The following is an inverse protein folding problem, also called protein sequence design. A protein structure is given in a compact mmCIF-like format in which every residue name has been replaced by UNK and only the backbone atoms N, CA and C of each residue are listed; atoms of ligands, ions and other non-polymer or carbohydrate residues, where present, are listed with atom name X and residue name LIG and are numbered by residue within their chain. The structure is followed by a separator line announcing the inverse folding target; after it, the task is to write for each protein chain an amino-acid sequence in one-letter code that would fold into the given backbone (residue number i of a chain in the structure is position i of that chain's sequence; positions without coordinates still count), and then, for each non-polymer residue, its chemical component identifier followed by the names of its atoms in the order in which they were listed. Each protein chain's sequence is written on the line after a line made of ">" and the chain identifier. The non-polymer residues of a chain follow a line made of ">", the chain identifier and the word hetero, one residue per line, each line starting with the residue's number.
data_IF_291879849634
#
_entry.id   IF_291879849634
#
_cell.length_a   1.000
_cell.length_b   1.000
_cell.length_c   1.000
_cell.angle_alpha   90.00
_cell.angle_beta   90.00
_cell.angle_gamma   90.00
#
_symmetry.space_group_name_H-M   'P 1'
#
loop_
_entity.id
_entity.type
_entity.pdbx_description
1 polymer ?
#
# COMPACT_ATOMS: atom_id res chain seq x y z
N UNK A 1 0.77 -19.12 9.64
CA UNK A 1 1.26 -17.91 8.78
C UNK A 1 0.68 -18.22 7.41
N UNK A 2 0.67 -17.20 6.06
CA UNK A 2 0.26 -16.94 5.53
C UNK A 2 1.13 -16.55 4.03
N UNK A 3 1.21 -17.35 3.22
CA UNK A 3 2.64 -16.12 1.80
C UNK A 3 0.86 -15.59 1.33
N UNK A 4 0.47 -14.29 1.62
CA UNK A 4 -0.31 -13.72 1.19
C UNK A 4 -0.36 -13.31 0.12
N UNK A 5 0.15 -13.03 -0.78
CA UNK A 5 0.70 -12.97 -2.06
C UNK A 5 0.54 -14.04 -3.01
N UNK A 6 -0.64 -14.16 -3.85
CA UNK A 6 -0.58 -15.21 -4.96
C UNK A 6 0.46 -15.13 -5.81
N UNK A 7 0.76 -14.06 -6.07
CA UNK A 7 1.69 -13.35 -7.08
C UNK A 7 3.37 -14.13 -6.95
N UNK A 8 3.68 -14.81 -5.80
CA UNK A 8 4.99 -14.96 -5.65
C UNK A 8 5.12 -16.39 -6.80
N UNK A 9 6.02 -15.89 -7.35
CA UNK A 9 6.59 -17.46 -8.44
C UNK A 9 6.79 -18.50 -7.15
N UNK A 10 6.15 -20.02 -8.08
CA UNK A 10 6.74 -20.96 -6.96
C UNK A 10 8.32 -21.24 -6.94
N UNK A 11 8.68 -21.51 -5.84
CA UNK A 11 10.12 -21.47 -6.29
C UNK A 11 11.21 -20.26 -6.00
N UNK A 12 10.07 -18.88 -5.09
CA UNK A 12 11.09 -18.17 -4.97
C UNK A 12 12.36 -17.65 -3.86
N UNK A 13 12.53 -19.09 -3.71
CA UNK A 13 13.74 -19.31 -2.81
C UNK A 13 14.64 -19.70 -3.29
N UNK A 14 14.57 -20.98 -4.95
CA UNK A 14 15.72 -21.06 -5.55
C UNK A 14 15.87 -19.98 -7.00
N UNK A 15 17.01 -20.21 -7.21
CA UNK A 15 17.21 -19.58 -9.06
C UNK A 15 16.93 -20.24 -9.70
N UNK A 16 16.06 -19.85 -10.74
CA UNK A 16 15.22 -20.42 -11.81
C UNK A 16 16.08 -20.16 -13.69
N UNK A 17 15.89 -20.87 -13.87
CA UNK A 17 17.18 -21.19 -15.31
C UNK A 17 15.82 -20.93 -16.72
N UNK A 18 15.94 -20.66 -17.66
CA UNK A 18 15.58 -20.29 -18.37
C UNK A 18 16.42 -20.82 -20.00
N UNK A 19 15.42 -21.26 -21.23
CA UNK A 19 16.15 -21.57 -22.52
C UNK A 19 15.61 -19.90 -23.17
N UNK A 20 16.21 -19.03 -22.80
CA UNK A 20 16.38 -17.50 -23.32
C UNK A 20 17.83 -16.39 -24.02
N UNK A 21 18.82 -17.53 -23.27
CA UNK A 21 20.09 -16.94 -23.94
C UNK A 21 20.48 -17.31 -25.46
N UNK A 22 20.82 -16.97 -26.44
CA UNK A 22 21.50 -17.46 -27.43
C UNK A 22 23.02 -16.77 -27.56
N UNK A 23 23.48 -18.09 -27.81
CA UNK A 23 24.79 -17.85 -27.77
C UNK A 23 25.42 -17.67 -29.44
N UNK A 24 26.35 -16.83 -29.66
CA UNK A 24 26.37 -17.29 -30.78
C UNK A 24 28.01 -17.88 -31.14
N UNK A 25 27.69 -19.08 -32.05
CA UNK A 25 29.57 -19.74 -32.07
C UNK A 25 29.39 -19.61 -33.22
N UNK A 26 31.05 -19.63 -33.41
CA UNK A 26 31.62 -19.53 -34.76
C UNK A 26 31.86 -17.92 -35.43
N UNK A 27 31.99 -17.22 -35.21
CA UNK A 27 31.92 -15.64 -35.55
C UNK A 27 30.41 -14.92 -36.29
N UNK A 28 29.17 -15.73 -35.44
CA UNK A 28 28.03 -15.17 -35.17
C UNK A 28 27.16 -15.84 -36.43
N UNK A 29 27.87 -17.39 -36.90
CA UNK A 29 26.94 -18.13 -38.49
C UNK A 29 25.78 -18.47 -37.97
N UNK A 30 25.72 -19.00 -36.28
CA UNK A 30 25.00 -20.06 -35.54
C UNK A 30 24.80 -19.72 -34.61
N UNK A 31 23.04 -19.40 -34.34
CA UNK A 31 22.37 -19.42 -32.79
C UNK A 31 22.77 -20.74 -32.27
N UNK A 32 23.14 -20.73 -30.62
CA UNK A 32 22.71 -21.91 -30.35
C UNK A 32 21.47 -21.41 -29.14
N UNK A 33 21.04 -22.21 -28.74
CA UNK A 33 20.55 -21.51 -27.38
C UNK A 33 20.61 -22.31 -26.50
N UNK A 34 20.88 -21.19 -25.38
CA UNK A 34 21.67 -21.33 -23.94
C UNK A 34 20.92 -21.43 -23.11
N UNK A 35 21.27 -21.28 -21.80
CA UNK A 35 20.31 -21.14 -20.35
C UNK A 35 20.91 -20.08 -19.84
N UNK A 36 19.71 -19.46 -19.41
CA UNK A 36 20.03 -18.09 -18.42
C UNK A 36 19.52 -17.97 -16.81
N UNK A 37 19.80 -17.49 -15.99
CA UNK A 37 19.34 -17.37 -15.25
C UNK A 37 18.36 -16.42 -15.15
N UNK A 38 17.08 -16.40 -14.91
CA UNK A 38 15.83 -15.63 -14.97
C UNK A 38 15.30 -15.20 -13.70
N UNK A 39 15.70 -15.34 -12.41
CA UNK A 39 15.45 -15.06 -11.17
C UNK A 39 16.14 -14.69 -10.47
N UNK A 40 16.37 -14.13 -9.13
CA UNK A 40 17.41 -13.91 -8.07
C UNK A 40 16.88 -14.71 -7.01
N UNK A 41 17.03 -15.71 -6.38
CA UNK A 41 16.98 -16.70 -5.48
C UNK A 41 16.84 -15.65 -3.94
N UNK A 42 16.04 -15.90 -3.28
CA UNK A 42 16.08 -15.78 -2.08
C UNK A 42 15.84 -16.93 -0.93
N UNK A 43 16.77 -17.44 -0.33
CA UNK A 43 16.74 -18.31 0.28
C UNK A 43 16.04 -18.07 1.95
N UNK A 44 16.00 -17.18 2.20
CA UNK A 44 15.74 -16.39 3.57
C UNK A 44 13.78 -16.02 3.32
N UNK A 45 13.61 -16.33 2.25
CA UNK A 45 12.03 -16.43 2.66
C UNK A 45 11.37 -16.68 3.83
N UNK A 46 10.37 -15.95 4.59
CA UNK A 46 9.36 -17.06 5.51
C UNK A 46 8.11 -16.28 5.04
N UNK A 47 7.19 -16.79 5.79
CA UNK A 47 5.96 -16.37 6.29
C UNK A 47 5.78 -15.30 6.80
N UNK A 48 4.41 -14.51 5.88
CA UNK A 48 3.88 -13.67 6.51
C UNK A 48 3.42 -14.01 8.09
N UNK A 49 3.52 -13.17 9.09
CA UNK A 49 3.11 -13.27 10.73
C UNK A 49 1.99 -12.41 10.97
N UNK A 50 1.06 -13.13 11.47
CA UNK A 50 -0.19 -11.91 11.78
C UNK A 50 -0.15 -12.16 13.00
N UNK A 51 -0.16 -11.16 14.14
CA UNK A 51 -0.82 -11.26 15.52
C UNK A 51 -1.74 -10.19 15.86
N UNK A 52 -3.14 -10.93 16.55
CA UNK A 52 -3.81 -9.82 16.33
C UNK A 52 -4.36 -10.33 18.28
N UNK A 53 -5.01 -8.57 18.96
CA UNK A 53 -5.26 -9.19 19.89
C UNK A 53 -6.74 -8.03 19.93
N UNK A 54 -7.84 -8.73 20.01
CA UNK A 54 -9.36 -8.51 19.77
C UNK A 54 -9.84 -8.31 21.55
N UNK A 55 -10.40 -7.40 21.79
CA UNK A 55 -11.44 -7.21 23.26
C UNK A 55 -12.69 -6.70 22.93
N UNK A 56 -13.82 -7.76 22.88
CA UNK A 56 -15.05 -7.67 22.90
C UNK A 56 -15.71 -7.27 23.99
N UNK A 57 -16.93 -6.42 24.16
CA UNK A 57 -17.76 -6.50 25.05
C UNK A 57 -19.40 -6.73 24.31
N UNK A 58 -20.48 -7.80 25.44
CA UNK A 58 -21.32 -8.02 24.69
C UNK A 58 -21.99 -7.90 25.89
N UNK A 59 -23.53 -6.56 25.74
CA UNK A 59 -24.08 -6.50 26.76
C UNK A 59 -25.91 -6.51 25.99
N UNK A 60 -26.37 -6.73 27.06
CA UNK A 60 -28.06 -7.23 26.95
C UNK A 60 -28.46 -6.20 27.78
N UNK A 61 -30.01 -5.66 27.10
CA UNK A 61 -30.40 -4.97 28.52
C UNK A 61 -31.90 -5.17 28.08
N UNK A 62 -33.14 -5.01 28.78
CA UNK A 62 -34.36 -4.55 28.90
C UNK A 62 -34.67 -6.25 28.16
N UNK A 63 -34.11 -7.72 29.06
CA UNK A 63 -34.50 -8.74 28.61
C UNK A 63 -34.07 -9.16 26.96
N UNK A 64 -32.80 -8.44 26.89
CA UNK A 64 -32.06 -8.65 25.30
C UNK A 64 -33.30 -7.90 23.97
N UNK A 65 -33.75 -6.99 24.63
CA UNK A 65 -34.71 -6.03 23.58
C UNK A 65 -33.67 -5.60 22.77
N UNK A 66 -32.87 -5.08 24.01
CA UNK A 66 -31.40 -3.98 23.57
C UNK A 66 -29.99 -5.02 23.50
N UNK A 67 -29.58 -5.24 22.51
CA UNK A 67 -28.02 -6.25 22.12
C UNK A 67 -27.21 -5.15 21.78
N UNK A 68 -26.06 -4.85 22.19
CA UNK A 68 -25.38 -4.17 22.06
C UNK A 68 -23.59 -4.87 22.22
N UNK A 69 -22.71 -4.56 20.97
CA UNK A 69 -21.49 -5.37 20.98
C UNK A 69 -20.68 -4.12 20.68
N UNK A 70 -19.41 -4.18 21.88
CA UNK A 70 -18.41 -3.35 21.30
C UNK A 70 -17.21 -3.77 21.15
N UNK A 71 -16.75 -3.86 19.98
CA UNK A 71 -15.22 -4.91 20.06
C UNK A 71 -14.11 -3.64 19.44
N UNK A 72 -13.29 -4.02 19.84
CA UNK A 72 -11.59 -2.98 19.67
C UNK A 72 -10.59 -4.32 19.53
N UNK A 73 -9.82 -3.72 18.19
CA UNK A 73 -9.00 -4.49 17.27
C UNK A 73 -7.67 -3.77 17.33
N UNK A 74 -6.55 -5.13 17.56
CA UNK A 74 -5.16 -4.04 16.83
C UNK A 74 -4.55 -5.85 16.07
N UNK A 75 -4.18 -5.48 14.70
CA UNK A 75 -3.92 -6.86 13.93
C UNK A 75 -2.40 -6.22 13.26
N UNK A 76 -1.69 -6.82 13.77
CA UNK A 76 -0.08 -6.17 12.81
C UNK A 76 0.16 -7.76 12.66
N UNK A 77 0.49 -6.97 10.85
CA UNK A 77 1.25 -8.43 10.05
C UNK A 77 2.76 -7.92 9.70
N UNK A 78 3.23 -8.45 9.88
CA UNK A 78 5.04 -8.35 9.98
C UNK A 78 5.85 -9.42 8.79
N UNK A 79 6.92 -9.24 8.12
CA UNK A 79 7.27 -10.15 7.34
C UNK A 79 6.81 -10.20 6.05
N UNK A 80 6.02 -9.06 5.54
CA UNK A 80 4.98 -8.90 4.39
C UNK A 80 6.29 -8.52 3.37
N UNK A 81 5.66 -9.88 2.67
CA UNK A 81 6.98 -9.76 1.04
C UNK A 81 6.98 -8.94 0.18
N UNK A 82 7.18 -8.05 -0.03
CA UNK A 82 7.73 -6.93 -0.72
C UNK A 82 9.12 -7.46 -2.20
N UNK A 83 8.79 -7.02 -3.37
CA UNK A 83 9.53 -6.42 -4.25
C UNK A 83 10.40 -5.29 -4.29
N UNK A 84 11.32 -5.39 -3.39
CA UNK A 84 12.46 -4.00 -3.59
C UNK A 84 12.99 -3.92 -5.24
N UNK A 85 13.23 -2.45 -5.06
CA UNK A 85 13.42 -2.11 -6.65
C UNK A 85 15.22 -2.28 -5.94
N UNK A 86 15.82 -2.61 -7.28
CA UNK A 86 17.22 -3.42 -7.48
C UNK A 86 17.98 -1.96 -8.21
N UNK A 87 19.06 -1.37 -7.80
CA UNK A 87 19.55 -1.08 -9.29
C UNK A 87 20.13 -1.90 -10.51
N UNK A 88 19.76 -1.56 -11.64
CA UNK A 88 19.89 -2.69 -12.68
C UNK A 88 20.97 -3.19 -13.04
N UNK A 89 22.00 -2.54 -12.62
CA UNK A 89 23.40 -3.11 -12.66
C UNK A 89 23.80 -4.42 -11.91
N UNK A 90 23.03 -4.45 -10.84
CA UNK A 90 23.42 -5.58 -10.07
C UNK A 90 22.38 -6.66 -10.55
N UNK A 91 20.99 -6.52 -11.34
CA UNK A 91 20.04 -7.02 -11.47
C UNK A 91 20.10 -8.07 -12.95
N UNK A 92 20.72 -6.95 -13.52
CA UNK A 92 20.70 -7.01 -15.41
C UNK A 92 19.57 -6.88 -15.72
N UNK A 93 19.03 -8.01 -16.62
CA UNK A 93 17.45 -8.42 -16.79
C UNK A 93 16.69 -9.15 -16.02
N UNK A 94 17.11 -9.52 -14.61
CA UNK A 94 16.55 -10.03 -13.60
C UNK A 94 15.68 -9.27 -13.46
N UNK A 95 14.65 -10.46 -12.52
CA UNK A 95 13.29 -8.75 -11.93
C UNK A 95 13.75 -9.03 -10.33
N UNK A 96 13.57 -7.87 -9.69
CA UNK A 96 14.40 -8.33 -8.09
C UNK A 96 13.72 -9.18 -6.92
N UNK A 97 13.98 -9.84 -6.40
CA UNK A 97 13.43 -11.25 -5.43
C UNK A 97 12.56 -10.29 -4.65
N UNK A 98 11.50 -11.35 -4.07
CA UNK A 98 10.88 -10.85 -2.86
C UNK A 98 11.29 -11.16 -1.39
N UNK A 99 11.39 -9.93 -0.93
CA UNK A 99 11.91 -10.07 0.67
C UNK A 99 11.09 -9.68 1.36
N UNK A 100 11.10 -10.53 2.82
CA UNK A 100 10.01 -10.59 4.30
C UNK A 100 10.18 -9.32 4.60
N UNK A 101 10.14 -7.77 4.36
CA UNK A 101 10.46 -6.34 4.63
C UNK A 101 9.19 -5.63 5.24
N UNK A 102 8.17 -6.05 5.15
CA UNK A 102 6.83 -5.03 5.11
C UNK A 102 5.98 -5.34 6.68
N UNK A 103 5.59 -4.29 6.76
CA UNK A 103 4.64 -4.48 8.53
C UNK A 103 3.73 -3.32 8.53
N UNK A 104 2.74 -3.99 8.50
CA UNK A 104 0.96 -3.11 8.33
C UNK A 104 0.75 -3.36 9.59
N UNK A 105 -0.30 -2.69 10.22
CA UNK A 105 -0.74 -2.56 11.63
C UNK A 105 -2.24 -1.95 10.81
N UNK A 106 -3.40 -2.05 11.59
CA UNK A 106 -4.76 -2.34 11.37
C UNK A 106 -5.28 -2.11 12.85
N UNK A 107 -5.62 -0.90 13.44
CA UNK A 107 -6.15 -1.16 14.52
C UNK A 107 -7.44 -0.46 14.53
N UNK A 108 -8.74 -0.73 15.28
CA UNK A 108 -10.15 -0.01 15.25
C UNK A 108 -10.71 -0.40 15.82
N UNK A 109 -12.54 -0.23 16.11
CA UNK A 109 -13.38 -0.57 16.94
C UNK A 109 -14.95 -0.86 15.87
N UNK A 110 -15.44 -1.43 16.47
CA UNK A 110 -16.56 -1.58 15.96
C UNK A 110 -17.43 -1.77 17.53
N UNK A 111 -18.84 -0.72 16.93
CA UNK A 111 -19.89 -0.87 17.58
C UNK A 111 -21.35 -1.39 16.69
N UNK A 112 -21.93 -2.38 17.77
CA UNK A 112 -23.15 -2.85 16.49
C UNK A 112 -24.37 -2.63 17.93
N UNK A 113 -25.14 -2.07 17.53
CA UNK A 113 -26.63 -2.12 18.64
C UNK A 113 -28.14 -2.36 17.77
N UNK A 114 -28.38 -3.97 18.32
CA UNK A 114 -29.79 -3.99 17.72
C UNK A 114 -30.95 -4.09 18.74
N UNK A 115 -31.87 -3.63 18.30
CA UNK A 115 -33.17 -3.53 19.09
C UNK A 115 -34.27 -4.08 18.60
N UNK A 116 -35.10 -4.84 19.53
CA UNK A 116 -35.96 -5.74 18.43
C UNK A 116 -36.79 -5.63 19.46
N UNK A 117 -38.63 -5.64 19.40
CA UNK A 117 -39.49 -5.69 20.56
C UNK A 117 -40.69 -6.11 19.80
N UNK A 118 -41.61 -6.75 20.12
CA UNK A 118 -42.84 -7.01 19.66
C UNK A 118 -44.32 -6.64 20.51
N UNK A 119 -45.25 -6.42 19.78
CA UNK A 119 -46.12 -5.65 20.66
C UNK A 119 -47.72 -6.11 19.91
N UNK A 120 -48.08 -7.27 20.59
CA UNK A 120 -49.25 -7.78 19.46
C UNK A 120 -49.41 -8.48 18.33
N UNK A 121 -49.80 -8.17 17.48
CA UNK A 121 -49.36 -9.25 15.69
C UNK A 121 -47.92 -8.40 15.35
N UNK A 122 -47.76 -7.30 16.08
CA UNK A 122 -46.18 -6.57 15.52
C UNK A 122 -45.02 -6.92 16.01
N UNK A 123 -44.48 -7.48 15.08
CA UNK A 123 -42.62 -7.48 15.78
C UNK A 123 -41.52 -6.88 14.55
N UNK A 124 -40.94 -5.78 15.10
CA UNK A 124 -40.20 -5.64 14.77
C UNK A 124 -38.74 -4.99 15.22
N UNK A 125 -37.39 -5.26 14.29
CA UNK A 125 -36.27 -5.07 14.34
C UNK A 125 -35.49 -3.73 13.95
N UNK A 126 -34.40 -3.11 14.46
CA UNK A 126 -33.65 -2.03 14.01
C UNK A 126 -32.10 -2.42 14.82
N UNK A 127 -31.40 -2.45 13.39
CA UNK A 127 -29.76 -2.41 13.87
C UNK A 127 -29.16 -1.24 13.12
N UNK A 128 -27.99 -1.14 13.92
CA UNK A 128 -26.79 0.17 13.65
C UNK A 128 -25.93 -0.44 14.09
N UNK A 129 -24.77 0.13 13.24
CA UNK A 129 -23.24 -0.46 13.19
C UNK A 129 -22.34 0.53 13.57
N UNK A 130 -21.89 0.67 13.83
CA UNK A 130 -20.35 1.85 13.54
C UNK A 130 -18.83 1.36 13.73
N UNK A 131 -18.24 1.68 12.88
CA UNK A 131 -17.26 0.95 12.93
C UNK A 131 -15.73 2.20 12.24
N UNK A 132 -14.65 2.22 12.73
CA UNK A 132 -13.83 2.91 12.77
C UNK A 132 -12.26 2.39 12.99
N UNK A 133 -11.47 2.15 11.58
CA UNK A 133 -10.68 1.53 11.64
C UNK A 133 -9.33 2.34 11.21
N UNK A 134 -8.17 2.25 11.67
CA UNK A 134 -6.84 2.94 11.47
C UNK A 134 -5.72 2.07 10.79
N UNK A 135 -6.01 2.20 9.53
CA UNK A 135 -4.41 1.15 8.60
C UNK A 135 -3.18 2.22 8.93
N UNK A 136 -1.76 1.33 9.14
CA UNK A 136 -0.82 1.64 9.35
C UNK A 136 0.03 1.04 8.96
N UNK A 137 0.91 1.87 7.35
CA UNK A 137 2.33 1.00 7.16
C UNK A 137 2.88 1.12 8.47
N UNK A 138 4.46 0.31 8.72
CA UNK A 138 5.07 0.59 9.81
C UNK A 138 6.74 0.40 9.39
N UNK A 139 6.62 -0.36 8.43
CA UNK A 139 7.79 -1.04 7.83
C UNK A 139 7.98 -1.34 6.09
N UNK A 140 8.83 -0.70 5.31
CA UNK A 140 8.72 -0.98 3.62
C UNK A 140 10.38 -1.61 3.61
N UNK A 141 10.99 -2.03 4.29
CA UNK A 141 12.25 -2.32 3.99
C UNK A 141 13.06 -0.92 3.98
N UNK A 142 14.21 -0.96 3.48
CA UNK A 142 14.76 0.53 2.84
C UNK A 142 14.38 1.55 2.55
N UNK A 143 12.65 1.04 1.90
CA UNK A 143 12.01 2.44 1.59
C UNK A 143 11.17 3.24 2.54
N UNK A 144 11.63 4.56 2.67
CA UNK A 144 10.44 5.47 3.07
C UNK A 144 9.61 5.87 3.01
N UNK A 145 9.44 5.81 1.14
CA UNK A 145 7.97 6.51 0.44
C UNK A 145 8.55 5.66 -0.93
N UNK A 146 6.65 4.73 -1.39
CA UNK A 146 6.88 4.90 -2.56
C UNK A 146 6.14 5.52 -3.42
N UNK A 147 5.92 6.01 -4.75
CA UNK A 147 5.00 6.69 -5.00
C UNK A 147 4.61 6.02 -6.59
N UNK A 148 3.47 5.44 -6.90
CA UNK A 148 2.74 4.79 -8.03
C UNK A 148 1.58 5.64 -8.57
N UNK A 149 1.81 5.81 -9.45
CA UNK A 149 1.11 7.00 -9.76
C UNK A 149 0.54 8.30 -9.02
N UNK A 150 -0.95 8.34 -8.60
CA UNK A 150 -1.60 8.94 -7.64
C UNK A 150 -1.53 8.08 -6.21
N UNK A 151 -0.62 7.18 -6.11
CA UNK A 151 -0.65 6.17 -4.66
C UNK A 151 0.45 6.95 -4.28
N UNK A 152 0.66 6.93 -2.89
CA UNK A 152 1.65 6.99 -2.44
C UNK A 152 1.46 5.95 -0.75
N UNK A 153 2.66 5.01 -0.87
CA UNK A 153 2.98 4.06 0.22
C UNK A 153 4.42 4.70 1.21
N UNK A 154 3.83 5.18 2.17
CA UNK A 154 4.79 5.89 2.97
C UNK A 154 4.57 5.39 4.39
N UNK A 155 5.93 5.47 5.07
CA UNK A 155 5.63 4.71 6.49
C UNK A 155 4.95 6.38 7.62
N UNK A 156 4.28 5.11 8.95
CA UNK A 156 3.19 6.38 9.02
C UNK A 156 1.81 6.44 8.69
N UNK A 157 1.63 5.99 7.45
CA UNK A 157 0.56 6.07 6.29
C UNK A 157 -0.40 5.12 5.93
N UNK A 158 -1.73 4.76 5.86
CA UNK A 158 -2.27 3.96 5.46
C UNK A 158 -2.05 3.43 3.93
N UNK A 159 -2.24 2.26 3.69
CA UNK A 159 -1.82 1.33 2.43
C UNK A 159 -2.67 2.17 1.21
N UNK A 160 -1.82 2.48 0.05
CA UNK A 160 -2.53 3.46 -1.27
C UNK A 160 -3.60 4.61 -0.67
N UNK A 161 -2.55 5.07 0.14
CA UNK A 161 -3.16 6.90 0.29
C UNK A 161 -2.61 7.74 -1.22
N UNK A 162 -3.69 8.26 -1.40
CA UNK A 162 -4.07 9.06 -2.10
C UNK A 162 -2.67 10.16 -2.18
N UNK A 163 -1.96 10.46 -3.50
CA UNK A 163 -1.03 11.26 -3.40
C UNK A 163 -1.28 12.07 -4.74
N UNK A 164 -1.54 14.13 -4.48
CA UNK A 164 -2.07 14.74 -5.21
C UNK A 164 -1.63 15.82 -4.90
N UNK A 165 -1.71 16.91 -6.06
CA UNK A 165 -1.04 18.04 -5.51
C UNK A 165 -2.85 19.27 -5.09
N UNK A 166 -2.29 19.36 -3.91
CA UNK A 166 -3.37 20.56 -3.48
C UNK A 166 -3.47 22.18 -3.92
N UNK A 167 -4.67 22.11 -4.86
CA UNK A 167 -4.63 23.48 -4.73
C UNK A 167 -5.22 24.79 -3.52
N UNK A 168 -3.95 25.08 -3.67
CA UNK A 168 -4.22 26.37 -2.81
C UNK A 168 -4.68 27.83 -3.19
N UNK A 169 -4.84 28.23 -4.16
CA UNK A 169 -5.30 28.88 -4.81
C UNK A 169 -5.38 28.76 -6.60
N UNK A 170 -6.03 30.18 -6.86
CA UNK A 170 -5.87 30.31 -8.46
C UNK A 170 -4.84 31.49 -8.47
N UNK A 171 -4.11 31.55 -9.56
CA UNK A 171 -3.30 32.95 -10.10
C UNK A 171 -4.28 33.39 -10.57
N UNK A 172 -4.91 34.92 -10.08
CA UNK A 172 -5.66 36.04 -10.70
C UNK A 172 -5.21 37.18 -10.99
N UNK A 173 -3.61 37.51 -10.63
CA UNK A 173 -3.66 39.29 -11.03
C UNK A 173 -2.12 38.36 -11.35
N UNK A 174 -1.28 39.23 -12.17
CA UNK A 174 0.03 39.72 -12.91
C UNK A 174 0.96 39.28 -11.62
N UNK A 175 0.99 40.16 -10.55
CA UNK A 175 1.40 39.95 -9.02
C UNK A 175 1.78 38.15 -8.76
N UNK A 176 0.90 37.85 -8.82
CA UNK A 176 0.48 35.99 -8.43
C UNK A 176 1.62 35.93 -9.10
N UNK A 177 2.01 35.95 -10.65
CA UNK A 177 2.84 35.23 -11.49
C UNK A 177 4.33 35.50 -11.10
N UNK A 178 4.43 36.67 -10.39
CA UNK A 178 5.97 36.85 -9.80
C UNK A 178 6.42 36.57 -8.83
N UNK A 179 5.51 35.43 -8.08
CA UNK A 179 6.52 35.21 -7.18
C UNK A 179 7.52 34.18 -7.16
N UNK A 180 8.35 34.79 -6.28
CA UNK A 180 9.62 33.73 -6.29
C UNK A 180 9.90 33.08 -5.49
N UNK A 181 11.05 31.79 -5.54
CA UNK A 181 11.69 31.15 -4.19
C UNK A 181 12.63 32.05 -3.56
N UNK A 182 13.31 31.19 -2.34
CA UNK A 182 14.74 32.18 -1.90
C UNK A 182 15.28 32.65 -2.77
N UNK A 183 16.15 32.06 -4.11
CA UNK A 183 16.76 32.45 -5.01
C UNK A 183 16.36 33.28 -6.09
N UNK A 184 15.19 34.31 -6.05
CA UNK A 184 14.85 35.30 -6.75
C UNK A 184 14.32 34.16 -8.13
N UNK A 185 14.08 33.16 -8.58
CA UNK A 185 13.49 32.70 -9.30
C UNK A 185 11.78 32.22 -9.19
N UNK A 186 11.26 32.66 -10.46
CA UNK A 186 9.59 32.80 -10.64
C UNK A 186 9.51 31.04 -10.42
N UNK A 187 8.12 30.77 -9.22
CA UNK A 187 8.22 29.49 -8.98
C UNK A 187 7.08 28.89 -9.60
N UNK A 188 7.74 27.61 -11.10
CA UNK A 188 7.36 27.15 -11.87
C UNK A 188 6.58 25.79 -11.00
N UNK A 189 5.95 25.60 -11.72
CA UNK A 189 4.97 23.98 -11.03
C UNK A 189 4.98 23.50 -12.17
N UNK A 190 6.06 22.27 -11.62
CA UNK A 190 5.96 20.81 -12.51
C UNK A 190 6.75 21.48 -13.64
N UNK A 191 7.29 22.15 -13.67
CA UNK A 191 8.75 23.04 -15.02
C UNK A 191 7.68 23.99 -15.68
N UNK A 192 6.68 24.19 -15.59
CA UNK A 192 5.52 25.18 -16.13
C UNK A 192 5.35 26.31 -15.52
N UNK A 193 5.75 27.72 -16.21
CA UNK A 193 5.60 28.51 -15.52
C UNK A 193 4.02 29.32 -15.32
N UNK A 194 3.74 29.86 -14.30
CA UNK A 194 2.43 30.29 -13.71
C UNK A 194 2.19 30.82 -14.98
N UNK A 195 0.50 30.85 -15.06
CA UNK A 195 -0.48 31.48 -16.12
C UNK A 195 -1.61 32.02 -15.24
N UNK A 196 -2.62 33.10 -15.29
CA UNK A 196 -3.28 33.68 -14.65
C UNK A 196 -4.91 32.73 -15.10
N UNK A 197 -5.51 32.50 -14.40
CA UNK A 197 -6.77 31.44 -14.54
C UNK A 197 -6.10 29.76 -14.22
N UNK A 198 -4.74 29.41 -13.93
CA UNK A 198 -4.05 28.37 -13.95
C UNK A 198 -4.53 28.17 -11.88
N UNK A 199 -4.93 26.93 -11.34
CA UNK A 199 -4.50 26.55 -9.82
C UNK A 199 -3.04 26.91 -9.80
N UNK A 200 -2.88 27.22 -8.32
CA UNK A 200 -1.67 27.36 -7.61
C UNK A 200 -2.02 26.41 -6.98
N UNK A 201 -0.59 25.35 -7.24
CA UNK A 201 -0.81 23.88 -6.28
C UNK A 201 0.30 23.83 -5.48
N UNK A 202 0.41 23.07 -4.23
CA UNK A 202 1.39 22.44 -3.51
C UNK A 202 1.72 21.27 -3.87
N UNK A 203 2.64 20.82 -3.77
CA UNK A 203 2.69 19.04 -3.36
C UNK A 203 2.67 18.96 -1.53
N UNK A 204 1.66 18.08 -1.53
CA UNK A 204 1.66 17.48 0.14
C UNK A 204 2.90 17.10 0.98
#
# INVERSE_FOLDING_TARGET
>A
GNLGNQEIVHYAYAATWGASGNYFIDQGADKQAGMVQTSVPNENIKWETTRSVNIALDLGFFNNRIQTTFEWFDKKTSDILMQLAMPGIFLGSLSAPYQNVGAVRNRGWEWTVNYSDSRGDWAWNAGFNLSRVKNEILEMGELEEKIDGNIINRIGNPIGAYFGYKAIGIYRTEADLQRTNSKGEVIKQNGVAPKIGRYHVRRP
#
